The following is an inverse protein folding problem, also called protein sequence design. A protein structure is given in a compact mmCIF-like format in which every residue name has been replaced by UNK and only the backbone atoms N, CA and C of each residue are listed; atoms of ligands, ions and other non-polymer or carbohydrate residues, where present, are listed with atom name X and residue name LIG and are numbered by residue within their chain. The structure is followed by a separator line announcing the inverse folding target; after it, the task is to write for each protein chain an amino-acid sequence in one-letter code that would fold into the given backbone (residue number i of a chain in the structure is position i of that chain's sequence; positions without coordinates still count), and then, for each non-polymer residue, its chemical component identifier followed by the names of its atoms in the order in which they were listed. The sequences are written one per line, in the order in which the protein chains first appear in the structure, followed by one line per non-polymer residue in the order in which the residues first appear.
data_IF_284035805415
#
_entry.id   IF_284035805415
#
_cell.length_a   1.000
_cell.length_b   1.000
_cell.length_c   1.000
_cell.angle_alpha   90.00
_cell.angle_beta   90.00
_cell.angle_gamma   90.00
#
_symmetry.space_group_name_H-M   'P 1'
#
loop_
_entity.id
_entity.type
_entity.pdbx_description
1 polymer ?
#
# COMPACT_ATOMS: atom_id res chain seq x y z
N UNK A 1 8.63 -19.86 -13.78
CA UNK A 1 7.25 -19.05 -13.07
C UNK A 1 7.25 -19.97 -11.61
N UNK A 2 7.42 -19.43 -10.42
CA UNK A 2 7.73 -20.19 -9.20
C UNK A 2 6.00 -19.26 -8.05
N UNK A 3 6.06 -20.37 -7.13
CA UNK A 3 5.26 -19.87 -6.61
C UNK A 3 5.34 -18.67 -6.14
N UNK A 4 4.74 -17.49 -5.46
CA UNK A 4 4.56 -16.49 -4.79
C UNK A 4 4.34 -16.66 -3.27
N UNK A 5 5.06 -16.83 -2.14
CA UNK A 5 4.09 -17.07 -0.70
C UNK A 5 4.38 -15.85 0.06
N UNK A 6 3.65 -15.63 0.63
CA UNK A 6 3.09 -15.10 1.14
C UNK A 6 3.16 -13.33 1.02
N UNK A 7 2.57 -13.15 -0.44
CA UNK A 7 2.92 -11.52 -0.74
C UNK A 7 2.01 -10.90 0.17
N UNK A 8 2.55 -10.01 0.52
CA UNK A 8 2.15 -8.86 1.05
C UNK A 8 2.28 -7.16 0.63
N UNK A 9 1.89 -6.71 0.84
CA UNK A 9 1.01 -5.06 0.37
C UNK A 9 1.71 -4.26 1.50
N UNK A 10 3.00 -3.72 1.81
CA UNK A 10 3.40 -2.72 2.07
C UNK A 10 3.04 -1.01 1.89
N UNK A 11 2.24 -0.51 2.86
CA UNK A 11 2.15 1.05 2.56
C UNK A 11 2.56 1.84 3.37
N UNK A 12 3.42 3.07 3.74
CA UNK A 12 3.90 3.80 4.04
C UNK A 12 3.09 5.21 3.93
N UNK A 13 2.60 5.91 4.90
CA UNK A 13 2.09 7.67 4.56
C UNK A 13 3.31 8.01 5.39
N UNK A 14 3.59 9.46 4.87
CA UNK A 14 4.16 10.44 5.08
C UNK A 14 3.79 11.78 5.15
N UNK A 15 3.94 12.71 5.72
CA UNK A 15 3.67 13.84 5.93
C UNK A 15 4.89 14.64 6.38
N UNK A 16 5.17 15.94 5.10
CA UNK A 16 6.07 16.65 5.64
C UNK A 16 7.64 16.45 5.79
N UNK A 17 7.78 14.92 4.83
CA UNK A 17 8.47 13.67 5.14
C UNK A 17 9.09 12.67 6.82
N UNK A 18 7.66 13.13 7.81
CA UNK A 18 7.33 12.09 8.73
C UNK A 18 6.89 10.95 8.92
N UNK A 19 7.11 9.72 9.01
CA UNK A 19 5.68 8.77 8.83
C UNK A 19 4.82 8.76 9.87
N UNK A 20 3.74 8.83 9.08
CA UNK A 20 2.27 8.85 10.10
C UNK A 20 1.82 8.06 10.36
N UNK A 21 1.70 7.12 9.18
CA UNK A 21 1.28 5.95 8.93
C UNK A 21 2.02 4.67 7.88
N UNK A 22 2.11 3.23 8.76
CA UNK A 22 2.33 2.10 8.40
C UNK A 22 1.53 0.78 8.53
N UNK A 23 1.26 0.01 6.94
CA UNK A 23 0.46 -0.92 7.06
C UNK A 23 1.17 -1.57 6.42
N UNK A 24 0.53 -3.20 6.40
CA UNK A 24 1.38 -4.46 6.01
C UNK A 24 0.06 -5.13 5.84
N UNK A 25 -0.35 -5.51 4.82
CA UNK A 25 -1.48 -6.32 4.28
C UNK A 25 -1.52 -7.21 3.80
N UNK A 26 -1.55 -8.47 4.25
CA UNK A 26 -1.36 -9.82 3.66
C UNK A 26 -2.40 -10.18 2.71
N UNK A 27 -1.46 -10.39 1.35
CA UNK A 27 -2.68 -10.47 -0.01
C UNK A 27 -3.03 -11.71 -0.30
N UNK A 28 -1.84 -12.54 0.07
CA UNK A 28 -1.89 -13.99 0.20
C UNK A 28 -0.87 -14.99 -0.51
N UNK A 29 -0.81 -16.19 -1.15
CA UNK A 29 -0.33 -16.66 -1.81
C UNK A 29 -0.84 -17.75 -3.13
N UNK A 30 0.49 -17.14 -4.34
CA UNK A 30 -0.43 -17.31 -5.80
C UNK A 30 0.43 -18.06 -6.36
N UNK A 31 0.24 -19.14 -6.96
CA UNK A 31 0.90 -19.83 -8.33
C UNK A 31 0.93 -19.17 -9.31
N UNK A 32 1.82 -19.63 -10.51
CA UNK A 32 1.55 -19.28 -12.07
C UNK A 32 0.62 -19.34 -12.20
N UNK A 33 -0.51 -18.44 -13.07
CA UNK A 33 -1.43 -18.68 -14.04
C UNK A 33 -1.18 -17.41 -14.97
N UNK A 34 -1.98 -17.61 -16.35
CA UNK A 34 -2.32 -16.79 -17.10
C UNK A 34 -3.41 -15.78 -17.11
N UNK A 35 -4.52 -16.11 -16.36
CA UNK A 35 -5.22 -14.55 -15.80
C UNK A 35 -4.76 -13.96 -14.67
N UNK A 36 -5.23 -12.68 -14.83
CA UNK A 36 -4.62 -11.58 -13.75
C UNK A 36 -5.04 -12.18 -12.56
N UNK A 37 -4.65 -11.83 -11.49
CA UNK A 37 -4.67 -11.53 -10.08
C UNK A 37 -5.27 -10.11 -9.47
N UNK A 38 -6.58 -10.87 -8.80
CA UNK A 38 -7.11 -9.21 -8.18
C UNK A 38 -7.04 -9.87 -6.76
N UNK A 39 -6.80 -8.38 -6.18
CA UNK A 39 -7.51 -8.29 -4.44
C UNK A 39 -7.99 -6.95 -4.15
N UNK A 40 -9.12 -7.23 -3.29
CA UNK A 40 -9.67 -6.34 -2.64
C UNK A 40 -9.29 -5.88 -1.58
N UNK A 41 -8.46 -4.83 -0.88
CA UNK A 41 -8.20 -4.18 0.15
C UNK A 41 -9.26 -3.83 1.10
N UNK A 42 -9.23 -4.31 2.47
CA UNK A 42 -10.11 -4.50 3.65
C UNK A 42 -10.02 -2.07 3.04
N UNK A 43 -11.79 -1.96 3.53
CA UNK A 43 -11.93 -0.19 3.63
C UNK A 43 -11.12 0.57 4.66
N UNK A 44 -10.35 1.00 4.04
CA UNK A 44 -9.42 1.96 5.01
C UNK A 44 -10.31 3.32 5.12
N UNK A 45 -10.08 4.48 6.21
CA UNK A 45 -10.44 5.14 6.51
C UNK A 45 -9.78 6.10 6.62
N UNK A 46 -9.73 7.96 6.13
CA UNK A 46 -9.11 8.63 5.99
C UNK A 46 -9.01 9.62 7.13
N UNK A 47 -8.14 10.16 7.64
CA UNK A 47 -8.41 10.64 8.79
C UNK A 47 -8.83 12.32 8.82
N UNK A 48 -9.71 13.14 9.23
CA UNK A 48 -10.76 13.80 9.18
C UNK A 48 -10.14 15.20 9.94
N UNK A 49 -11.27 16.44 10.03
CA UNK A 49 -10.61 17.60 10.33
C UNK A 49 -9.69 18.51 9.88
N UNK A 50 -9.48 19.85 10.07
CA UNK A 50 -8.64 20.92 9.60
C UNK A 50 -7.22 20.13 9.92
N UNK A 51 -6.66 19.75 10.61
CA UNK A 51 -5.59 19.68 10.33
C UNK A 51 -5.03 18.69 9.97
N UNK A 52 -5.72 17.42 9.50
CA UNK A 52 -5.53 16.43 8.87
C UNK A 52 -5.39 16.80 7.22
N UNK A 53 -5.90 17.88 7.04
CA UNK A 53 -6.27 18.38 5.64
C UNK A 53 -4.47 18.40 4.98
N UNK A 54 -3.86 18.12 3.61
CA UNK A 54 -2.75 18.38 2.95
C UNK A 54 -2.53 17.42 2.46
N UNK A 55 -1.30 17.69 1.81
CA UNK A 55 0.11 16.58 0.78
C UNK A 55 0.06 15.41 1.51
N UNK A 56 0.01 14.72 1.11
CA UNK A 56 0.82 13.03 1.74
C UNK A 56 1.63 12.60 0.75
N UNK A 57 2.72 11.66 1.13
CA UNK A 57 3.54 11.27 0.62
C UNK A 57 3.99 9.62 0.61
N UNK A 58 3.01 8.87 -0.10
CA UNK A 58 2.93 7.77 0.28
C UNK A 58 4.24 6.59 -0.38
N UNK A 59 4.37 5.93 0.15
CA UNK A 59 5.59 4.67 -0.52
C UNK A 59 5.00 3.10 -0.13
N UNK A 60 4.77 2.65 -1.33
CA UNK A 60 4.06 1.84 -2.23
C UNK A 60 5.61 0.11 -1.91
N UNK A 61 5.26 -0.81 -1.27
CA UNK A 61 5.91 -1.74 -1.59
C UNK A 61 5.18 -3.08 -1.80
N UNK A 62 4.56 -3.76 -2.67
CA UNK A 62 4.81 -5.49 -3.16
C UNK A 62 6.28 -6.25 -2.42
N UNK A 63 5.71 -7.13 -0.59
CA UNK A 63 6.78 -8.14 -0.69
C UNK A 63 6.44 -9.19 -0.29
N UNK A 64 7.27 -10.66 -0.34
CA UNK A 64 6.48 -11.78 0.18
C UNK A 64 7.50 -12.07 1.51
N UNK A 65 7.12 -13.48 2.03
CA UNK A 65 8.37 -14.53 3.00
C UNK A 65 9.13 -13.88 2.95
N UNK A 66 9.68 -14.44 1.90
CA UNK A 66 11.44 -13.95 1.03
C UNK A 66 12.17 -12.51 1.22
N UNK A 67 11.39 -11.91 1.54
CA UNK A 67 11.81 -10.28 1.31
C UNK A 67 12.08 -9.79 -0.40
N UNK A 68 11.75 -10.68 -0.64
CA UNK A 68 12.05 -9.65 -2.30
C UNK A 68 10.95 -8.77 -2.88
N UNK A 69 11.72 -7.72 -3.18
CA UNK A 69 11.03 -6.44 -3.54
C UNK A 69 10.34 -6.48 -5.19
N UNK A 70 9.37 -7.10 -5.28
CA UNK A 70 8.37 -7.35 -6.76
C UNK A 70 8.55 -5.70 -7.10
N UNK A 71 7.37 -4.84 -6.48
CA UNK A 71 7.30 -4.07 -6.97
C UNK A 71 7.69 -2.37 -6.09
N UNK A 72 7.87 -1.03 -5.96
CA UNK A 72 8.19 -0.56 -5.73
C UNK A 72 7.88 1.02 -5.96
N UNK A 73 7.18 1.46 -5.48
CA UNK A 73 6.56 2.95 -5.64
C UNK A 73 6.47 3.68 -5.19
N UNK A 74 6.42 4.83 -5.16
CA UNK A 74 5.64 6.45 -4.46
C UNK A 74 4.83 6.98 -5.13
N UNK A 75 3.91 7.39 -4.37
CA UNK A 75 2.62 8.27 -5.04
C UNK A 75 2.68 9.52 -3.84
N UNK A 76 1.49 10.40 -4.43
CA UNK A 76 0.77 11.56 -3.76
C UNK A 76 -0.18 11.39 -4.10
N UNK A 77 -1.12 11.61 -2.18
CA UNK A 77 -2.62 12.34 -2.52
C UNK A 77 -2.61 13.62 -1.35
N UNK A 78 -3.64 14.24 -1.95
CA UNK A 78 -3.97 15.33 -1.01
C UNK A 78 -5.78 15.45 -0.71
N UNK A 79 -5.16 15.44 0.97
CA UNK A 79 -6.66 15.50 1.42
C UNK A 79 -7.12 16.69 1.67
N UNK A 80 -8.44 17.12 1.23
CA UNK A 80 -9.80 17.73 1.19
C UNK A 80 -10.65 17.83 1.86
N UNK A 81 -11.54 18.96 2.08
CA UNK A 81 -12.65 18.92 2.22
C UNK A 81 -14.13 17.97 1.60
N UNK A 82 -13.91 18.58 0.46
CA UNK A 82 -14.14 18.39 -0.79
C UNK A 82 -13.68 17.91 -1.85
N UNK A 83 -14.32 17.08 -2.65
CA UNK A 83 -13.69 16.13 -3.69
C UNK A 83 -12.78 16.88 -4.75
#
# INVERSE_FOLDING_TARGET
REIVTGLKYQQKILRHGIQVEKMLQMVGSYAPKTEVQSYTSPMEEMPTGLLARGTYNVKSLFTDDDNHQWLKWDWNFELKKDW
#
